data_IF_868896927695
#
_entry.id   IF_868896927695
#
_cell.length_a   1.000
_cell.length_b   1.000
_cell.length_c   1.000
_cell.angle_alpha   90.00
_cell.angle_beta   90.00
_cell.angle_gamma   90.00
#
_symmetry.space_group_name_H-M   'P 1'
#
loop_
_entity.id
_entity.type
_entity.pdbx_description
1 polymer ?
#
# COMPACT_ATOMS: atom_id res chain seq x y z
N UNK A 1 -2.39 16.06 -31.69
CA UNK A 1 -2.66 15.74 -30.42
C UNK A 1 -3.64 16.68 -30.16
N UNK A 2 -4.76 16.22 -29.95
CA UNK A 2 -5.84 17.00 -29.59
C UNK A 2 -5.94 17.99 -28.32
N UNK A 3 -6.51 18.66 -28.17
CA UNK A 3 -6.81 19.83 -27.18
C UNK A 3 -7.05 19.23 -26.18
N UNK A 4 -8.42 18.47 -26.32
CA UNK A 4 -8.52 17.39 -24.74
C UNK A 4 -7.68 16.51 -24.46
N UNK A 5 -6.94 15.75 -25.01
CA UNK A 5 -6.16 14.86 -25.13
C UNK A 5 -4.86 15.62 -24.12
N UNK A 6 -4.60 16.66 -24.48
CA UNK A 6 -3.46 17.34 -23.74
C UNK A 6 -3.90 17.64 -22.56
N UNK A 7 -5.21 18.30 -21.94
CA UNK A 7 -5.74 19.04 -20.90
C UNK A 7 -5.80 17.52 -20.01
N UNK A 8 -6.21 16.29 -20.49
CA UNK A 8 -6.03 14.93 -20.07
C UNK A 8 -5.25 14.66 -19.66
N UNK A 9 -3.68 14.84 -20.04
CA UNK A 9 -2.71 14.12 -20.05
C UNK A 9 -2.23 15.28 -18.42
N UNK A 10 -2.46 16.31 -18.94
CA UNK A 10 -2.05 17.39 -17.29
C UNK A 10 -2.19 16.75 -16.29
N UNK A 11 -4.31 16.83 -16.32
CA UNK A 11 -4.68 16.13 -15.25
C UNK A 11 -4.30 15.42 -14.57
N UNK A 12 -4.00 14.07 -15.60
CA UNK A 12 -3.45 12.60 -14.93
C UNK A 12 -2.53 13.18 -14.09
N UNK A 13 -1.14 13.64 -14.63
CA UNK A 13 0.02 14.13 -14.11
C UNK A 13 -0.30 14.65 -12.76
N UNK A 14 -1.29 15.92 -12.61
CA UNK A 14 -1.44 16.71 -11.34
C UNK A 14 -1.97 15.69 -10.13
N UNK A 15 -2.96 14.92 -11.12
CA UNK A 15 -3.29 13.54 -10.34
C UNK A 15 -2.85 12.78 -9.38
N UNK A 16 -1.57 12.08 -9.86
CA UNK A 16 -0.61 11.23 -9.85
C UNK A 16 0.07 12.01 -8.85
N UNK A 17 0.71 13.25 -9.54
CA UNK A 17 1.56 13.98 -8.26
C UNK A 17 1.12 14.33 -6.85
N UNK A 18 -0.25 15.01 -6.94
CA UNK A 18 -0.93 15.42 -5.69
C UNK A 18 -1.11 13.84 -4.95
N UNK A 19 -1.42 12.86 -5.29
CA UNK A 19 -1.57 10.70 -4.37
C UNK A 19 0.13 10.87 -3.66
N UNK A 20 1.25 11.41 -5.06
CA UNK A 20 2.43 10.85 -4.48
C UNK A 20 2.98 11.68 -3.48
N UNK A 21 2.69 13.42 -3.37
CA UNK A 21 2.97 14.07 -2.56
C UNK A 21 2.08 13.80 -1.24
N UNK A 22 0.91 13.60 -1.35
CA UNK A 22 0.34 13.12 -0.46
C UNK A 22 0.24 11.79 0.52
N UNK A 23 0.53 11.21 0.08
CA UNK A 23 0.62 9.64 0.63
C UNK A 23 2.01 9.59 0.82
N UNK A 24 3.50 9.91 -0.03
CA UNK A 24 4.27 9.91 0.93
C UNK A 24 5.06 10.82 1.75
N UNK A 25 4.33 11.62 1.76
CA UNK A 25 4.30 12.92 3.57
C UNK A 25 3.86 12.13 4.64
N UNK A 26 2.85 11.97 4.48
CA UNK A 26 1.63 11.31 5.15
C UNK A 26 2.02 10.02 5.83
N UNK A 27 2.52 8.90 4.84
CA UNK A 27 2.45 7.45 5.45
C UNK A 27 3.88 6.89 4.90
N UNK A 28 4.45 7.67 3.99
CA UNK A 28 6.10 7.08 3.77
C UNK A 28 5.66 6.12 2.68
N UNK A 29 4.72 6.62 1.70
CA UNK A 29 4.25 5.49 0.52
C UNK A 29 5.36 5.61 -0.49
N UNK A 30 5.39 4.01 -0.94
CA UNK A 30 6.48 3.58 -1.56
C UNK A 30 6.05 3.28 -3.24
N UNK A 31 5.13 3.79 -3.43
CA UNK A 31 4.45 3.84 -4.88
C UNK A 31 4.44 2.53 -5.56
N UNK A 32 4.13 1.89 -5.03
CA UNK A 32 3.50 0.05 -5.16
C UNK A 32 2.60 -0.25 -6.34
N UNK A 33 2.02 0.82 -6.88
CA UNK A 33 0.60 1.44 -7.59
C UNK A 33 -0.44 0.85 -7.10
N UNK A 34 -0.77 -0.15 -5.77
CA UNK A 34 -1.81 -0.62 -5.31
C UNK A 34 -1.88 -0.76 -3.66
N UNK A 35 -2.53 0.16 -3.15
CA UNK A 35 -2.93 0.61 -2.25
C UNK A 35 -3.55 -0.02 -1.18
N UNK A 36 -2.86 -0.57 0.03
CA UNK A 36 -3.57 -1.51 0.61
C UNK A 36 -3.24 -0.50 2.56
N UNK A 37 -3.78 0.56 1.91
CA UNK A 37 -3.26 1.38 3.48
C UNK A 37 -4.35 0.90 4.72
N UNK A 38 -5.65 0.99 4.31
CA UNK A 38 -6.36 0.75 5.18
C UNK A 38 -6.63 -0.53 5.84
N UNK A 39 -6.02 -1.50 4.49
CA UNK A 39 -5.89 -3.03 5.13
C UNK A 39 -4.71 -2.97 6.44
N UNK A 40 -3.54 -2.17 6.93
CA UNK A 40 -2.39 -2.10 7.39
C UNK A 40 -2.32 -0.97 8.37
N UNK A 41 -3.51 -0.70 8.95
CA UNK A 41 -3.45 0.48 10.35
C UNK A 41 -2.99 1.24 9.79
N UNK A 42 -3.41 2.03 8.46
CA UNK A 42 -2.58 3.47 7.57
C UNK A 42 -0.84 2.72 8.24
N UNK A 43 -0.20 2.16 7.37
CA UNK A 43 0.71 1.95 7.58
C UNK A 43 1.33 0.54 6.49
N UNK A 44 2.14 1.96 5.22
CA UNK A 44 2.54 1.64 3.92
C UNK A 44 3.48 0.04 4.12
N UNK A 45 3.27 -0.91 3.66
CA UNK A 45 3.63 -2.50 3.93
C UNK A 45 5.31 -2.24 2.86
N UNK A 46 5.56 -1.44 1.94
CA UNK A 46 6.52 -1.22 0.96
C UNK A 46 7.34 -0.76 1.96
N UNK A 47 6.85 -0.14 2.54
CA UNK A 47 8.44 0.58 3.47
C UNK A 47 8.92 -0.27 4.33
N UNK A 48 8.59 -1.71 4.48
CA UNK A 48 9.67 -2.84 4.89
C UNK A 48 10.64 -2.98 3.90
N UNK A 49 12.05 -3.50 4.78
CA UNK A 49 12.94 -4.17 3.53
C UNK A 49 12.86 -4.86 2.45
N UNK A 50 11.75 -5.98 3.61
CA UNK A 50 11.36 -6.98 2.67
C UNK A 50 9.99 -6.78 2.14
N UNK A 51 9.48 -5.91 1.94
CA UNK A 51 8.46 -5.00 0.97
C UNK A 51 6.98 -6.60 1.14
N UNK A 52 7.30 -7.17 2.18
CA UNK A 52 5.83 -7.85 2.38
C UNK A 52 4.31 -7.30 2.53
N UNK A 53 3.95 -7.37 1.70
CA UNK A 53 2.12 -6.75 2.28
C UNK A 53 1.41 -8.09 3.08
N UNK A 54 1.30 -9.17 3.42
CA UNK A 54 0.82 -10.01 4.38
C UNK A 54 1.90 -10.23 5.72
N UNK A 55 1.40 -10.63 6.44
CA UNK A 55 1.94 -10.57 7.95
C UNK A 55 3.36 -10.31 8.08
N UNK A 56 3.66 -10.18 9.37
CA UNK A 56 5.13 -10.17 9.85
C UNK A 56 5.74 -11.59 9.04
N UNK A 57 7.09 -11.46 8.72
CA UNK A 57 8.01 -12.05 8.37
C UNK A 57 8.79 -12.72 8.83
N UNK A 58 7.85 -13.01 9.89
CA UNK A 58 8.60 -14.15 11.57
C UNK A 58 10.31 -13.49 11.81
N UNK A 59 10.66 -12.42 11.06
CA UNK A 59 12.23 -11.32 11.68
C UNK A 59 11.98 -10.65 12.48
N UNK A 60 10.87 -10.52 13.35
CA UNK A 60 10.28 -9.81 14.33
C UNK A 60 11.42 -10.08 15.81
N UNK A 61 12.25 -8.73 16.30
CA UNK A 61 12.90 -9.34 17.31
C UNK A 61 11.54 -9.22 18.21
N UNK A 62 12.41 -9.36 19.45
CA UNK A 62 11.54 -9.33 20.63
C UNK A 62 11.31 -8.34 21.12
N UNK A 63 11.74 -6.88 20.87
CA UNK A 63 11.79 -5.50 21.22
C UNK A 63 10.89 -4.84 20.09
N UNK A 64 10.19 -5.96 18.98
CA UNK A 64 9.37 -5.14 18.38
C UNK A 64 10.10 -4.72 16.46
N UNK A 65 11.69 -4.50 16.64
CA UNK A 65 11.96 -4.21 16.08
C UNK A 65 12.30 -4.76 14.76
N UNK A 66 13.01 -4.28 13.27
CA UNK A 66 12.74 -5.51 12.02
C UNK A 66 14.07 -5.90 12.32
N UNK A 67 14.34 -7.68 11.94
CA UNK A 67 15.83 -7.86 11.75
C UNK A 67 16.37 -7.50 10.51
N UNK A 68 16.36 -7.03 9.65
CA UNK A 68 17.21 -6.13 8.76
C UNK A 68 17.60 -5.10 9.18
N UNK A 69 16.89 -3.96 10.09
CA UNK A 69 16.91 -3.09 9.83
C UNK A 69 16.47 -2.45 11.43
N UNK A 70 17.55 -2.86 12.74
CA UNK A 70 17.09 -2.77 14.03
C UNK A 70 16.95 -1.70 14.58
N UNK A 71 17.20 -0.45 14.21
CA UNK A 71 16.77 0.96 14.27
C UNK A 71 15.26 0.82 14.12
N UNK A 72 14.91 0.01 13.08
CA UNK A 72 13.85 0.35 12.66
C UNK A 72 12.78 -0.71 13.28
N UNK A 73 11.19 0.29 13.55
CA UNK A 73 10.07 -0.90 14.28
C UNK A 73 9.26 -1.66 13.00
N UNK A 74 9.23 -2.58 13.60
CA UNK A 74 8.62 -3.30 12.66
C UNK A 74 7.46 -2.74 11.98
N UNK A 75 7.58 -2.84 10.77
CA UNK A 75 6.28 -2.21 9.70
C UNK A 75 4.67 -2.84 10.01
N UNK A 76 4.63 -4.21 10.33
CA UNK A 76 3.13 -5.32 10.95
C UNK A 76 2.85 -4.85 12.44
N UNK A 77 4.10 -4.57 13.40
CA UNK A 77 3.26 -4.00 14.57
C UNK A 77 3.09 -2.50 14.41
N UNK A 78 4.04 -1.78 14.02
CA UNK A 78 3.48 -0.68 14.18
C UNK A 78 2.20 -0.28 13.60
N UNK A 79 1.99 -1.41 12.46
CA UNK A 79 0.59 -1.46 11.37
C UNK A 79 -0.74 -1.72 12.97
N UNK A 80 -0.48 -2.43 13.56
CA UNK A 80 -1.23 -3.39 14.89
C UNK A 80 -1.41 -2.09 15.58
N UNK A 81 -0.44 -1.57 16.54
CA UNK A 81 0.09 -0.23 17.00
C UNK A 81 -1.25 0.76 16.59
N UNK A 82 -0.93 0.97 15.33
CA UNK A 82 -1.65 2.02 14.69
C UNK A 82 -3.50 2.00 14.79
N UNK A 83 -3.74 0.63 14.46
CA UNK A 83 -5.36 0.23 14.02
C UNK A 83 -5.24 0.09 15.43
N UNK A 84 -4.90 -0.13 16.98
CA UNK A 84 -5.56 -0.14 18.27
C UNK A 84 -5.96 1.11 18.55
N UNK A 85 -4.78 1.94 18.25
CA UNK A 85 -5.17 3.56 18.95
C UNK A 85 -6.09 4.17 17.85
N UNK A 86 -6.12 4.16 16.63
CA UNK A 86 -7.19 4.76 15.61
C UNK A 86 -8.54 4.91 15.95
N UNK A 87 -9.34 6.06 15.77
CA UNK A 87 -10.56 6.21 16.26
C UNK A 87 -11.49 5.84 15.05
N UNK A 88 -11.08 4.79 14.16
CA UNK A 88 -11.97 4.59 13.36
C UNK A 88 -12.36 2.83 13.82
N UNK A 89 -13.62 2.36 13.40
CA UNK A 89 -14.05 0.90 13.60
C UNK A 89 -13.33 0.19 13.12
N UNK A 90 -12.90 -1.02 14.19
CA UNK A 90 -12.48 -2.31 14.17
C UNK A 90 -12.45 -2.78 12.70
N UNK A 91 -13.24 -2.69 12.32
CA UNK A 91 -14.35 -3.43 10.62
C UNK A 91 -12.74 -3.29 9.58
N UNK A 92 -12.21 -1.78 10.02
CA UNK A 92 -11.69 -1.08 8.64
C UNK A 92 -10.23 -1.76 8.93
N UNK A 93 -9.86 -2.34 9.54
CA UNK A 93 -8.47 -2.59 9.96
C UNK A 93 -8.55 -4.27 9.83
N UNK A 94 -8.41 -5.02 8.51
CA UNK A 94 -8.30 -6.29 7.99
C UNK A 94 -6.74 -7.40 8.02
N UNK A 95 -6.33 -7.24 9.16
CA UNK A 95 -4.85 -7.79 9.05
C UNK A 95 -4.90 -9.38 8.55
N UNK A 96 -5.72 -9.74 8.53
CA UNK A 96 -6.16 -11.72 8.24
C UNK A 96 -6.67 -11.35 7.02
N UNK A 97 -6.81 -10.81 6.19
CA UNK A 97 -7.23 -10.09 4.46
C UNK A 97 -5.50 -10.81 4.09
N UNK A 98 -5.58 -11.92 3.22
CA UNK A 98 -4.52 -12.21 2.76
C UNK A 98 -4.63 -11.27 0.94
N UNK A 99 -3.72 -10.09 1.37
CA UNK A 99 -3.81 -9.74 -0.05
C UNK A 99 -2.86 -10.18 -1.32
N UNK A 100 -3.60 -9.98 -2.48
CA UNK A 100 -2.48 -10.90 -3.63
C UNK A 100 -1.15 -10.11 -3.56
N UNK A 101 -0.41 -10.86 -4.19
CA UNK A 101 1.19 -10.56 -4.61
C UNK A 101 1.21 -8.98 -5.15
N UNK A 102 2.04 -8.31 -5.06
CA UNK A 102 2.32 -6.82 -5.52
C UNK A 102 1.99 -7.17 -7.30
N UNK A 103 1.93 -6.57 -8.20
CA UNK A 103 1.86 -6.43 -9.46
C UNK A 103 3.19 -5.18 -9.75
N UNK A 104 4.48 -5.59 -10.08
CA UNK A 104 5.34 -4.33 -10.39
C UNK A 104 5.56 -3.98 -11.48
N UNK A 105 4.62 -4.11 -12.09
CA UNK A 105 4.66 -3.42 -13.69
C UNK A 105 3.78 -2.72 -13.37
N UNK A 106 2.86 -1.80 -12.23
CA UNK A 106 1.86 -0.94 -11.74
C UNK A 106 2.70 -0.24 -11.08
N UNK A 107 4.35 -0.34 -10.73
CA UNK A 107 5.07 0.48 -9.76
C UNK A 107 5.09 2.38 -10.34
N UNK A 108 5.14 3.01 -9.61
CA UNK A 108 5.03 4.38 -9.84
C UNK A 108 3.88 4.74 -10.04
N UNK A 109 2.97 4.48 -10.61
CA UNK A 109 1.83 4.74 -10.96
C UNK A 109 0.92 5.11 -9.74
N UNK A 110 -0.40 5.72 -10.34
CA UNK A 110 -1.23 6.17 -9.63
C UNK A 110 -1.72 5.26 -8.97
N UNK A 111 -2.14 4.66 -7.61
CA UNK A 111 -3.29 3.37 -6.93
C UNK A 111 -4.62 4.26 -6.86
N UNK A 112 -4.83 5.34 -7.39
CA UNK A 112 -6.31 5.48 -7.33
C UNK A 112 -6.71 5.12 -8.66
N UNK A 113 -6.04 5.96 -9.95
CA UNK A 113 -6.37 5.13 -10.91
C UNK A 113 -6.50 4.13 -11.69
N UNK A 114 -5.39 3.15 -10.83
CA UNK A 114 -5.12 1.30 -10.92
C UNK A 114 -6.45 0.48 -10.46
N UNK A 115 -6.81 1.14 -9.36
CA UNK A 115 -8.32 1.11 -8.70
C UNK A 115 -9.78 1.21 -9.49
N UNK A 116 -9.98 2.30 -10.00
CA UNK A 116 -11.26 2.85 -11.02
C UNK A 116 -10.74 2.11 -12.13
N UNK A 117 -9.60 1.86 -12.66
CA UNK A 117 -9.67 1.42 -13.74
C UNK A 117 -9.51 0.08 -13.85
N UNK A 118 -9.62 -0.77 -12.74
CA UNK A 118 -9.55 -2.52 -12.31
C UNK A 118 -8.41 -2.92 -12.79
N UNK A 119 -7.09 -2.09 -13.32
CA UNK A 119 -5.82 -2.35 -13.45
C UNK A 119 -5.28 -3.27 -12.51
N UNK A 120 -5.39 -2.89 -11.13
CA UNK A 120 -4.97 -3.54 -9.90
C UNK A 120 -5.84 -4.84 -9.45
N UNK A 121 -6.87 -5.38 -10.30
CA UNK A 121 -7.86 -6.20 -9.89
C UNK A 121 -7.30 -7.95 -10.65
N UNK A 122 -6.24 -7.81 -11.13
CA UNK A 122 -5.85 -8.86 -11.46
C UNK A 122 -5.58 -10.59 -11.03
N UNK A 123 -5.95 -10.04 -9.62
CA UNK A 123 -5.66 -11.56 -8.74
C UNK A 123 -7.27 -11.57 -8.58
N UNK A 124 -8.23 -11.74 -8.55
CA UNK A 124 -9.56 -12.18 -8.60
C UNK A 124 -9.61 -13.39 -8.99
N UNK A 125 -8.26 -13.74 -10.28
CA UNK A 125 -8.08 -15.03 -10.56
C UNK A 125 -7.18 -16.23 -9.85
N UNK A 126 -6.82 -15.66 -8.85
CA UNK A 126 -5.82 -16.14 -7.99
C UNK A 126 -6.82 -16.82 -6.93
N UNK A 127 -7.72 -16.39 -6.49
CA UNK A 127 -8.27 -16.77 -5.33
C UNK A 127 -10.17 -17.68 -6.54
N UNK A 128 -9.76 -18.14 -7.72
CA UNK A 128 -10.98 -18.58 -8.80
C UNK A 128 -9.88 -20.25 -9.03
N UNK A 129 -9.00 -20.16 -8.81
CA UNK A 129 -8.68 -21.93 -8.73
C UNK A 129 -9.01 -22.41 -7.67
N UNK A 130 -9.63 -23.42 -8.06
CA UNK A 130 -10.31 -24.36 -7.36
C UNK A 130 -9.69 -25.32 -6.16
#
# INVERSE_FOLDING_TARGET
MSMMQWIGKQLHTCVVWAEYCGKHLIFGCRMCGQCKLHDLGMTCPMTCPKQLRNGPCGGVRANGHCEVKPEMECRWVRAIRRATHAPWPRSWWRPRHINPAVDWRLQHTSSWINYFTNRDGHVEDYQREP
#
